data_IF_082801984142
#
_entry.id   IF_082801984142
#
_cell.length_a   1.000
_cell.length_b   1.000
_cell.length_c   1.000
_cell.angle_alpha   90.00
_cell.angle_beta   90.00
_cell.angle_gamma   90.00
#
_symmetry.space_group_name_H-M   'P 1'
#
loop_
_entity.id
_entity.type
_entity.pdbx_description
1 polymer ?
#
# COMPACT_ATOMS: atom_id res chain seq x y z
N UNK A 1 -22.09 -12.48 -24.78
CA UNK A 1 -20.38 -12.49 -24.14
C UNK A 1 -19.26 -11.76 -23.73
N UNK A 2 -19.13 -10.23 -24.17
CA UNK A 2 -18.46 -9.44 -24.14
C UNK A 2 -18.49 -8.70 -22.75
N UNK A 3 -19.81 -8.76 -22.48
CA UNK A 3 -20.32 -7.66 -21.27
C UNK A 3 -19.69 -8.44 -19.77
N UNK A 4 -20.04 -10.15 -20.01
CA UNK A 4 -19.86 -11.10 -18.61
C UNK A 4 -18.37 -10.49 -18.16
N UNK A 5 -17.40 -10.54 -19.23
CA UNK A 5 -16.07 -10.65 -19.15
C UNK A 5 -15.79 -9.20 -18.47
N UNK A 6 -16.18 -8.13 -18.90
CA UNK A 6 -16.04 -6.59 -18.12
C UNK A 6 -16.51 -6.87 -17.11
N UNK A 7 -18.26 -7.27 -16.56
CA UNK A 7 -18.61 -7.10 -15.29
C UNK A 7 -17.09 -8.17 -14.69
N UNK A 8 -16.82 -9.03 -14.86
CA UNK A 8 -16.12 -10.31 -13.98
C UNK A 8 -14.64 -9.62 -13.36
N UNK A 9 -13.94 -8.38 -14.65
CA UNK A 9 -13.14 -7.78 -14.11
C UNK A 9 -13.36 -6.68 -13.40
N UNK A 10 -14.29 -5.93 -13.34
CA UNK A 10 -14.67 -4.56 -12.54
C UNK A 10 -15.05 -5.36 -11.06
N UNK A 11 -15.74 -6.38 -11.34
CA UNK A 11 -15.78 -7.46 -9.62
C UNK A 11 -14.89 -7.77 -8.98
N UNK A 12 -13.52 -8.11 -9.80
CA UNK A 12 -12.51 -8.52 -9.23
C UNK A 12 -11.06 -7.20 -8.58
N UNK A 13 -11.69 -6.50 -9.63
CA UNK A 13 -11.03 -4.88 -9.03
C UNK A 13 -11.48 -4.28 -8.08
N UNK A 14 -12.88 -4.26 -8.11
CA UNK A 14 -13.59 -3.98 -7.04
C UNK A 14 -13.52 -5.24 -5.53
N UNK A 15 -13.33 -5.88 -5.51
CA UNK A 15 -12.59 -7.35 -4.66
C UNK A 15 -11.09 -6.44 -4.18
N UNK A 16 -10.52 -6.69 -4.91
CA UNK A 16 -8.78 -6.22 -4.72
C UNK A 16 -8.80 -4.70 -3.91
N UNK A 17 -9.38 -4.08 -4.10
CA UNK A 17 -9.65 -2.61 -3.74
C UNK A 17 -10.44 -2.85 -2.14
N UNK A 18 -11.07 -3.63 -2.65
CA UNK A 18 -11.77 -3.52 -0.52
C UNK A 18 -10.37 -4.53 0.21
N UNK A 19 -10.03 -5.16 -0.15
CA UNK A 19 -8.73 -6.35 0.21
C UNK A 19 -8.03 -5.43 0.69
N UNK A 20 -7.73 -3.98 -0.51
CA UNK A 20 -6.43 -3.54 0.40
C UNK A 20 -7.05 -2.44 1.38
N UNK A 21 -8.54 -1.79 1.28
CA UNK A 21 -8.79 -1.16 2.56
C UNK A 21 -8.99 -2.03 3.92
N UNK A 22 -9.73 -3.50 3.43
CA UNK A 22 -10.28 -3.78 4.35
C UNK A 22 -9.28 -4.63 5.66
N UNK A 23 -8.29 -5.12 4.73
CA UNK A 23 -6.84 -6.15 5.07
C UNK A 23 -6.26 -5.20 6.10
N UNK A 24 -5.89 -3.63 5.86
CA UNK A 24 -4.80 -2.98 6.37
C UNK A 24 -5.90 -2.35 7.84
N UNK A 25 -6.74 -2.85 8.15
CA UNK A 25 -7.91 -2.05 8.74
C UNK A 25 -7.56 -0.14 8.68
N UNK A 26 -7.80 -0.03 7.55
CA UNK A 26 -7.02 1.13 6.60
C UNK A 26 -8.24 2.08 6.47
N UNK A 27 -9.71 2.04 7.05
CA UNK A 27 -10.82 2.32 6.67
C UNK A 27 -11.12 4.07 6.84
N UNK A 28 -10.24 3.87 8.01
CA UNK A 28 -9.73 5.26 8.68
C UNK A 28 -9.31 6.79 7.32
N UNK A 29 -7.97 5.82 6.65
CA UNK A 29 -7.15 6.84 5.58
C UNK A 29 -8.63 6.61 4.42
N UNK A 30 -9.35 5.85 4.15
CA UNK A 30 -10.51 5.98 3.57
C UNK A 30 -11.30 6.97 3.71
N UNK A 31 -12.05 7.76 4.69
CA UNK A 31 -12.68 8.30 5.04
C UNK A 31 -11.68 9.62 4.81
N UNK A 32 -10.79 9.52 5.47
CA UNK A 32 -9.85 10.73 4.57
C UNK A 32 -9.93 11.38 3.58
N UNK A 33 -9.44 10.36 2.59
CA UNK A 33 -9.56 10.35 1.44
C UNK A 33 -10.76 10.81 0.61
N UNK A 34 -11.66 10.29 1.26
CA UNK A 34 -13.62 10.63 0.53
C UNK A 34 -13.53 12.33 0.96
N UNK A 35 -13.31 12.63 2.21
CA UNK A 35 -13.28 14.14 2.85
C UNK A 35 -12.44 15.00 1.47
N UNK A 36 -11.46 14.54 1.46
CA UNK A 36 -10.13 15.39 0.38
C UNK A 36 -10.85 15.48 -0.86
N UNK A 37 -11.11 14.10 -1.51
CA UNK A 37 -11.58 13.80 -2.88
C UNK A 37 -12.70 14.44 -3.00
N UNK A 38 -13.07 15.38 -2.01
CA UNK A 38 -15.07 15.75 -2.21
C UNK A 38 -14.94 17.58 -2.42
N UNK A 39 -13.33 18.00 -1.54
CA UNK A 39 -13.05 19.30 -1.48
C UNK A 39 -12.78 19.53 -3.07
N UNK A 40 -11.11 18.39 -3.19
CA UNK A 40 -10.62 18.88 -4.14
C UNK A 40 -11.26 18.67 -5.72
N UNK A 41 -12.31 18.00 -5.60
CA UNK A 41 -13.25 17.90 -6.82
C UNK A 41 -13.40 18.54 -8.14
N UNK A 42 -13.99 19.50 -7.42
CA UNK A 42 -14.44 20.74 -8.20
C UNK A 42 -12.99 21.32 -8.67
N UNK A 43 -12.19 21.65 -7.82
CA UNK A 43 -11.28 22.40 -8.67
C UNK A 43 -10.43 21.45 -10.10
N UNK A 44 -10.01 20.33 -9.55
CA UNK A 44 -9.46 19.23 -10.11
C UNK A 44 -9.96 18.67 -11.44
N UNK A 45 -11.10 18.38 -11.49
CA UNK A 45 -12.41 17.72 -12.51
C UNK A 45 -12.01 18.56 -14.09
N UNK A 46 -11.64 19.46 -13.96
CA UNK A 46 -11.71 19.56 -15.46
C UNK A 46 -10.15 19.57 -15.73
N UNK A 47 -8.86 18.87 -14.92
CA UNK A 47 -7.83 18.56 -15.32
C UNK A 47 -7.61 17.29 -15.57
N UNK A 48 -8.14 16.81 -14.65
CA UNK A 48 -8.44 15.02 -14.76
C UNK A 48 -9.23 14.77 -15.91
N UNK A 49 -10.17 15.52 -16.74
CA UNK A 49 -11.22 15.50 -17.36
C UNK A 49 -9.95 15.35 -18.94
N UNK A 50 -9.64 16.92 -18.75
CA UNK A 50 -8.88 16.98 -19.97
C UNK A 50 -7.44 15.75 -20.41
N UNK A 51 -7.12 15.21 -19.40
CA UNK A 51 -6.17 13.70 -19.45
C UNK A 51 -6.51 12.69 -19.70
N UNK A 52 -8.02 12.67 -19.02
CA UNK A 52 -8.19 11.02 -19.22
C UNK A 52 -8.88 10.79 -20.97
N UNK A 53 -8.55 12.26 -21.65
CA UNK A 53 -8.85 12.06 -23.25
C UNK A 53 -10.40 11.65 -23.71
N UNK A 54 -10.46 12.32 -24.39
CA UNK A 54 -12.16 12.08 -25.46
C UNK A 54 -12.21 10.80 -25.67
N UNK A 55 -12.43 9.92 -24.76
CA UNK A 55 -12.92 8.26 -24.42
C UNK A 55 -14.44 8.31 -24.38
N UNK A 56 -14.91 8.44 -25.87
CA UNK A 56 -16.22 8.11 -25.53
C UNK A 56 -17.27 8.16 -24.60
N UNK A 57 -17.18 9.78 -23.82
CA UNK A 57 -17.70 10.17 -22.86
C UNK A 57 -19.88 9.89 -23.03
N UNK A 58 -20.34 9.16 -23.77
CA UNK A 58 -21.96 9.46 -24.25
C UNK A 58 -22.81 8.28 -23.50
N UNK A 59 -22.15 7.87 -22.07
CA UNK A 59 -23.62 6.71 -21.39
C UNK A 59 -23.42 8.22 -20.31
N UNK A 60 -24.43 7.77 -20.72
CA UNK A 60 -25.53 9.24 -19.13
C UNK A 60 -26.02 8.19 -18.03
N UNK A 61 -25.56 7.75 -17.37
CA UNK A 61 -26.50 6.99 -16.29
C UNK A 61 -27.10 7.48 -15.34
N UNK A 62 -28.59 7.47 -15.71
CA UNK A 62 -29.77 7.92 -14.95
C UNK A 62 -29.89 7.12 -13.24
N UNK A 63 -29.67 8.49 -12.40
CA UNK A 63 -29.60 7.97 -11.03
C UNK A 63 -31.49 8.77 -10.36
N UNK A 64 -32.50 7.99 -9.68
CA UNK A 64 -33.27 9.02 -8.88
C UNK A 64 -33.42 8.54 -7.74
N UNK A 65 -33.17 9.85 -7.10
CA UNK A 65 -32.75 9.74 -5.37
C UNK A 65 -34.00 11.20 -5.07
N UNK A 66 -34.98 10.90 -4.36
CA UNK A 66 -35.71 11.61 -3.39
C UNK A 66 -36.38 12.54 -4.45
N UNK A 67 -36.91 11.37 -5.89
CA UNK A 67 -37.48 11.90 -6.93
C UNK A 67 -36.94 13.17 -7.50
N UNK A 68 -35.90 13.48 -7.40
CA UNK A 68 -34.74 14.11 -8.50
C UNK A 68 -34.15 13.60 -8.99
N UNK A 69 -34.30 14.09 -10.95
CA UNK A 69 -33.62 13.47 -11.66
C UNK A 69 -31.77 14.01 -11.43
N UNK A 70 -30.65 12.85 -11.26
CA UNK A 70 -29.63 13.79 -10.87
C UNK A 70 -28.93 12.73 -12.13
N UNK A 71 -28.75 13.23 -13.01
CA UNK A 71 -27.61 12.81 -14.20
C UNK A 71 -26.15 13.25 -14.07
N UNK A 72 -25.69 12.14 -13.81
CA UNK A 72 -23.80 12.32 -14.15
C UNK A 72 -23.72 11.79 -14.70
N UNK A 73 -22.55 12.44 -15.61
CA UNK A 73 -21.86 11.88 -17.04
C UNK A 73 -20.93 11.07 -16.82
N UNK A 74 -20.62 9.94 -17.48
CA UNK A 74 -19.70 8.91 -16.81
C UNK A 74 -18.70 9.32 -16.56
N UNK A 75 -18.11 10.20 -18.14
CA UNK A 75 -16.60 10.88 -17.21
C UNK A 75 -15.93 11.80 -16.16
N UNK A 76 -17.56 12.24 -15.11
CA UNK A 76 -17.37 12.49 -14.15
C UNK A 76 -17.31 12.25 -12.94
N UNK A 77 -17.76 10.93 -13.15
CA UNK A 77 -17.71 9.93 -11.47
C UNK A 77 -15.92 8.93 -12.17
N UNK A 78 -15.53 8.84 -13.19
CA UNK A 78 -14.20 7.99 -13.81
C UNK A 78 -13.29 9.37 -12.81
N UNK A 79 -13.34 10.68 -13.49
CA UNK A 79 -12.55 11.38 -12.60
C UNK A 79 -12.30 11.59 -11.14
N UNK A 80 -13.78 11.28 -10.37
CA UNK A 80 -13.71 11.75 -9.28
C UNK A 80 -13.26 9.99 -8.73
N UNK A 81 -13.42 9.04 -8.87
CA UNK A 81 -12.59 7.71 -9.01
C UNK A 81 -11.35 7.42 -8.44
N UNK A 82 -10.66 8.19 -9.91
CA UNK A 82 -9.35 8.25 -10.07
C UNK A 82 -8.66 9.61 -9.16
N UNK A 83 -9.35 10.47 -8.42
CA UNK A 83 -8.97 11.51 -7.84
C UNK A 83 -8.86 10.41 -6.27
N UNK A 84 -9.77 10.19 -5.92
CA UNK A 84 -10.52 9.31 -4.67
C UNK A 84 -8.86 8.45 -4.49
N UNK A 85 -8.69 7.51 -5.22
CA UNK A 85 -7.73 6.70 -5.58
C UNK A 85 -6.23 6.81 -5.35
N UNK A 86 -6.45 7.61 -6.09
CA UNK A 86 -4.78 8.99 -6.10
C UNK A 86 -4.63 9.54 -4.39
N UNK A 87 -5.60 9.98 -4.30
CA UNK A 87 -5.15 10.56 -2.51
C UNK A 87 -5.50 9.61 -1.44
N UNK A 88 -6.27 8.73 -1.36
CA UNK A 88 -6.13 7.61 -0.89
C UNK A 88 -4.74 6.84 -0.69
N UNK A 89 -3.84 6.20 -1.75
CA UNK A 89 -2.60 6.26 -2.44
C UNK A 89 -1.72 6.76 -1.23
N UNK A 90 -1.76 8.28 -1.71
CA UNK A 90 -1.09 9.37 -1.24
C UNK A 90 -0.78 9.09 0.61
N UNK A 91 -2.19 9.43 0.98
CA UNK A 91 -2.80 9.43 2.74
C UNK A 91 -1.81 8.42 2.95
N UNK A 92 -2.26 7.07 2.62
CA UNK A 92 -1.29 5.99 3.04
C UNK A 92 -0.19 5.76 2.84
N UNK A 93 0.34 6.34 2.29
CA UNK A 93 1.78 6.59 1.62
C UNK A 93 2.23 7.21 2.95
N UNK A 94 2.05 8.25 3.25
CA UNK A 94 2.26 9.23 4.61
C UNK A 94 2.50 8.95 5.43
N UNK A 95 1.15 8.36 5.97
CA UNK A 95 1.20 7.90 7.51
C UNK A 95 1.56 6.07 7.75
N UNK A 96 2.15 5.73 6.88
CA UNK A 96 2.16 3.99 6.82
C UNK A 96 4.20 4.92 6.95
N UNK A 97 4.70 5.54 6.27
CA UNK A 97 5.94 5.89 6.43
C UNK A 97 6.43 7.14 7.91
N UNK A 98 5.42 7.28 8.24
CA UNK A 98 5.57 8.54 9.46
C UNK A 98 4.79 7.53 10.99
N UNK A 99 5.74 7.07 11.60
CA UNK A 99 5.18 6.62 13.28
C UNK A 99 4.56 8.06 13.84
N UNK A 100 5.07 8.87 14.14
CA UNK A 100 4.75 10.58 14.32
C UNK A 100 3.38 10.66 13.74
N UNK A 101 3.34 10.67 12.91
CA UNK A 101 1.66 11.40 12.13
C UNK A 101 0.55 10.46 12.72
N UNK A 102 0.88 8.94 12.94
CA UNK A 102 -0.08 7.75 12.96
C UNK A 102 -0.13 7.82 14.80
N UNK A 103 0.91 8.38 15.54
CA UNK A 103 1.05 9.05 17.00
C UNK A 103 0.01 10.09 17.09
N UNK A 104 0.20 11.09 16.24
CA UNK A 104 -0.36 12.71 16.47
C UNK A 104 -1.99 12.09 16.43
N UNK A 105 -2.12 11.35 15.33
CA UNK A 105 -3.54 10.66 14.67
C UNK A 105 -4.44 10.04 15.77
N UNK A 106 -3.77 9.77 15.99
CA UNK A 106 -4.12 8.36 17.35
C UNK A 106 -4.24 8.92 18.74
N UNK A 107 -3.58 10.46 18.54
CA UNK A 107 -3.89 11.39 19.69
C UNK A 107 -5.17 11.94 19.85
N UNK A 108 -5.21 12.71 18.55
CA UNK A 108 -6.61 13.38 18.16
C UNK A 108 -7.99 12.43 18.02
N UNK A 109 -8.09 11.10 18.00
CA UNK A 109 -8.85 10.26 17.46
C UNK A 109 -9.24 9.51 18.65
N UNK A 110 -8.52 9.55 19.38
CA UNK A 110 -9.00 9.08 21.04
C UNK A 110 -8.97 9.61 22.18
N UNK A 111 -9.25 11.03 22.28
CA UNK A 111 -8.91 12.81 23.36
C UNK A 111 -9.28 11.95 24.54
N UNK A 112 -9.99 10.67 24.66
CA UNK A 112 -10.46 9.92 26.09
C UNK A 112 -9.14 9.17 26.67
N UNK A 113 -8.13 8.76 25.82
CA UNK A 113 -6.83 8.22 26.20
C UNK A 113 -6.20 9.01 27.16
N UNK A 114 -5.50 8.21 27.79
CA UNK A 114 -4.41 8.67 28.61
C UNK A 114 -3.04 8.48 28.24
N UNK A 115 -1.97 9.52 27.87
CA UNK A 115 -0.99 9.22 27.45
C UNK A 115 0.27 9.24 28.66
N UNK A 116 1.26 8.16 28.84
CA UNK A 116 2.11 7.84 29.83
C UNK A 116 2.72 7.09 29.37
N UNK A 117 4.55 7.53 29.96
CA UNK A 117 5.36 6.85 29.67
C UNK A 117 5.52 5.56 30.82
N UNK A 118 6.02 4.36 30.03
CA UNK A 118 5.62 3.09 30.97
C UNK A 118 6.85 2.68 31.09
N UNK A 119 7.38 2.37 32.07
CA UNK A 119 9.29 1.66 31.99
C UNK A 119 9.25 0.08 31.76
N UNK A 120 10.56 0.39 30.64
CA UNK A 120 11.08 -0.59 29.86
C UNK A 120 11.60 -1.35 30.85
N UNK A 121 11.14 -2.95 31.21
CA UNK A 121 11.94 -4.25 31.96
C UNK A 121 12.74 -4.86 30.81
N UNK A 122 12.53 -5.22 30.10
CA UNK A 122 13.00 -6.02 28.67
C UNK A 122 13.17 -6.17 27.70
N UNK A 123 13.86 -5.77 26.47
CA UNK A 123 13.49 -5.63 25.31
C UNK A 123 14.26 -6.81 24.55
N UNK A 124 14.06 -7.49 23.83
CA UNK A 124 14.63 -8.59 23.13
C UNK A 124 14.25 -8.55 21.50
N UNK A 125 15.68 -8.46 20.71
CA UNK A 125 15.09 -8.89 19.33
C UNK A 125 15.75 -10.06 18.66
N UNK A 126 14.67 -10.69 18.03
CA UNK A 126 14.55 -12.31 18.01
C UNK A 126 14.17 -12.03 15.93
N UNK A 127 14.83 -13.22 15.73
CA UNK A 127 14.35 -13.37 14.17
C UNK A 127 12.86 -14.43 13.74
N UNK A 128 12.31 -14.43 12.76
CA UNK A 128 11.21 -15.28 12.20
C UNK A 128 12.11 -15.76 11.03
N UNK A 129 11.96 -17.31 10.68
CA UNK A 129 12.63 -17.78 9.73
C UNK A 129 11.35 -18.71 8.64
N UNK A 130 10.67 -18.33 8.85
CA UNK A 130 9.36 -18.82 8.34
C UNK A 130 8.88 -18.30 6.26
N UNK A 131 8.35 -18.32 5.53
CA UNK A 131 8.15 -17.95 4.31
C UNK A 131 8.15 -16.22 4.31
N UNK A 132 7.66 -15.74 5.38
CA UNK A 132 8.35 -14.73 5.45
C UNK A 132 9.28 -14.58 6.46
N UNK A 133 10.53 -13.95 6.13
CA UNK A 133 11.95 -13.96 6.98
C UNK A 133 11.61 -11.98 7.56
N UNK A 134 11.46 -12.06 8.79
CA UNK A 134 11.81 -10.56 9.54
C UNK A 134 12.58 -10.53 10.60
N UNK A 135 13.08 -9.63 11.09
CA UNK A 135 13.34 -9.55 13.27
C UNK A 135 12.16 -8.77 13.11
N UNK A 136 12.53 -8.91 14.76
CA UNK A 136 11.06 -8.37 15.61
C UNK A 136 11.53 -8.29 17.14
N UNK A 137 11.22 -6.92 17.35
CA UNK A 137 11.11 -6.63 18.60
C UNK A 137 10.44 -6.95 19.81
N UNK A 138 10.31 -7.86 21.14
CA UNK A 138 9.84 -8.13 21.68
C UNK A 138 9.52 -6.52 22.98
N UNK A 139 9.11 -6.10 23.35
CA UNK A 139 9.16 -5.22 24.62
C UNK A 139 8.59 -5.93 26.27
N UNK A 140 8.98 -6.01 26.92
CA UNK A 140 7.85 -6.07 28.14
C UNK A 140 8.27 -4.95 29.12
N UNK A 141 7.16 -4.40 29.43
CA UNK A 141 6.67 -3.00 29.76
C UNK A 141 6.17 -2.83 31.49
N UNK A 142 6.14 -2.03 32.46
CA UNK A 142 5.76 -2.02 33.01
C UNK A 142 4.95 -0.31 33.46
N UNK A 143 3.76 -0.04 33.86
CA UNK A 143 2.89 1.33 33.55
C UNK A 143 2.23 0.76 34.93
N UNK A 144 1.62 2.50 35.26
CA UNK A 144 0.65 2.52 36.29
C UNK A 144 -0.51 3.07 35.86
N UNK A 145 -1.85 2.58 36.34
CA UNK A 145 -2.98 3.31 35.28
C UNK A 145 -3.76 2.80 36.79
N UNK A 146 -4.78 4.13 37.31
CA UNK A 146 -5.96 4.06 38.26
C UNK A 146 -5.12 3.86 39.21
N UNK A 147 -3.74 3.67 39.73
CA UNK A 147 -2.80 3.84 40.75
C UNK A 147 -2.56 2.28 41.12
N UNK A 148 -3.34 1.37 39.66
CA UNK A 148 -2.37 -0.16 39.71
C UNK A 148 -1.33 -0.32 38.89
N UNK A 149 -0.24 -0.89 39.24
CA UNK A 149 0.50 -1.48 38.77
C UNK A 149 0.49 -2.08 37.97
N UNK A 150 0.92 -2.38 36.27
CA UNK A 150 0.15 -3.49 35.55
C UNK A 150 1.58 -3.63 35.02
N UNK A 151 1.57 -5.21 34.47
CA UNK A 151 3.00 -5.71 33.96
C UNK A 151 2.70 -5.73 32.22
N UNK A 152 2.80 -5.86 31.27
CA UNK A 152 2.68 -6.31 30.16
C UNK A 152 3.74 -6.26 28.90
N UNK A 153 3.39 -7.37 28.24
CA UNK A 153 4.74 -7.72 27.08
C UNK A 153 3.60 -7.50 25.88
N UNK A 154 4.63 -7.20 25.04
CA UNK A 154 4.17 -6.54 23.41
C UNK A 154 5.13 -7.46 22.62
N UNK A 155 4.11 -8.60 22.16
CA UNK A 155 5.17 -9.28 21.17
C UNK A 155 5.14 -8.40 19.43
N UNK A 156 6.51 -8.46 19.10
CA UNK A 156 6.51 -8.07 17.62
C UNK A 156 6.15 -6.83 17.80
N UNK A 157 6.41 -5.76 18.89
CA UNK A 157 6.49 -4.10 18.87
C UNK A 157 6.84 -3.35 17.61
N UNK A 158 7.83 -4.19 16.76
CA UNK A 158 8.60 -3.57 15.63
C UNK A 158 9.00 -4.94 15.22
N UNK A 159 8.66 -4.50 13.28
CA UNK A 159 9.06 -5.65 12.24
C UNK A 159 10.05 -5.24 11.81
N UNK A 160 11.14 -5.72 11.18
CA UNK A 160 12.24 -5.09 10.10
C UNK A 160 11.80 -6.44 9.08
N UNK A 161 11.43 -6.36 7.86
CA UNK A 161 11.50 -7.66 6.72
C UNK A 161 12.56 -6.99 6.15
N UNK A 162 13.15 -8.57 5.39
CA UNK A 162 14.28 -8.96 4.77
C UNK A 162 13.58 -8.25 3.31
N UNK A 163 14.08 -7.76 2.39
CA UNK A 163 13.46 -7.53 0.92
C UNK A 163 14.22 -8.09 0.01
N UNK A 164 14.54 -9.35 0.29
CA UNK A 164 15.01 -10.52 -0.52
C UNK A 164 14.42 -11.78 0.26
N UNK A 165 13.54 -12.66 -0.24
CA UNK A 165 13.59 -14.01 0.26
C UNK A 165 14.72 -14.78 0.59
N UNK A 166 15.65 -14.99 -0.16
CA UNK A 166 17.53 -15.42 -0.12
C UNK A 166 17.95 -14.17 -0.02
N UNK A 167 18.43 -14.18 1.66
CA UNK A 167 19.05 -13.49 2.58
C UNK A 167 20.16 -14.31 3.65
N UNK A 168 21.17 -13.94 3.30
CA UNK A 168 22.28 -15.09 4.44
C UNK A 168 22.06 -13.95 5.76
N UNK A 169 22.74 -15.48 6.49
CA UNK A 169 22.69 -15.42 7.60
C UNK A 169 23.22 -14.10 8.44
N UNK A 170 23.68 -13.71 8.01
CA UNK A 170 24.87 -12.57 8.53
C UNK A 170 24.01 -11.54 8.14
N UNK A 171 23.62 -10.93 7.14
CA UNK A 171 22.28 -10.08 6.77
C UNK A 171 21.18 -10.40 8.00
N UNK A 172 20.80 -11.63 8.31
CA UNK A 172 19.66 -11.62 8.82
C UNK A 172 20.49 -10.85 10.25
N UNK A 173 21.64 -11.47 11.03
CA UNK A 173 22.19 -10.85 12.17
C UNK A 173 22.39 -9.60 12.03
N UNK A 174 22.58 -8.98 11.35
CA UNK A 174 22.48 -7.50 11.07
C UNK A 174 21.39 -7.06 11.25
N UNK A 175 19.98 -7.45 10.58
CA UNK A 175 18.70 -6.79 10.76
C UNK A 175 18.16 -6.84 11.63
N UNK A 176 18.67 -8.48 12.76
CA UNK A 176 18.52 -8.13 14.41
C UNK A 176 19.36 -7.10 14.86
N UNK A 177 20.51 -6.88 14.61
CA UNK A 177 21.15 -5.89 15.51
C UNK A 177 21.03 -4.32 15.13
N UNK A 178 20.62 -3.81 13.63
CA UNK A 178 19.95 -2.54 13.38
C UNK A 178 18.24 -2.16 13.93
N UNK A 179 17.98 -3.34 14.40
CA UNK A 179 16.37 -3.28 14.76
C UNK A 179 16.80 -3.36 16.72
N UNK A 180 17.71 -3.53 16.75
CA UNK A 180 18.22 -3.55 18.47
C UNK A 180 18.95 -2.28 18.72
N UNK A 181 19.78 -1.92 17.91
CA UNK A 181 20.27 -0.69 18.25
C UNK A 181 19.41 0.43 18.41
N UNK A 182 18.50 0.67 17.02
CA UNK A 182 17.18 1.62 17.18
C UNK A 182 16.68 1.61 18.78
N UNK A 183 16.36 0.39 18.79
CA UNK A 183 15.65 0.20 20.39
C UNK A 183 16.26 0.56 21.28
N UNK A 184 17.37 0.79 21.70
CA UNK A 184 18.13 1.02 21.99
C UNK A 184 18.36 2.95 22.33
N UNK A 185 18.27 3.14 21.22
CA UNK A 185 18.79 4.80 21.20
C UNK A 185 16.99 5.42 21.48
N UNK A 186 16.25 4.62 20.88
CA UNK A 186 14.59 5.74 21.49
C UNK A 186 14.45 5.46 22.77
N UNK A 187 14.86 3.80 23.47
CA UNK A 187 14.69 3.81 24.71
C UNK A 187 15.63 4.84 25.70
N UNK A 188 16.73 4.56 25.22
CA UNK A 188 17.65 6.08 25.94
C UNK A 188 16.96 7.71 25.91
N UNK A 189 16.54 7.92 24.51
CA UNK A 189 16.19 8.75 24.38
C UNK A 189 14.52 9.30 25.35
N UNK A 190 13.60 8.19 25.47
CA UNK A 190 12.67 8.10 26.36
C UNK A 190 11.57 8.52 24.63
N UNK A 191 11.34 8.49 24.09
CA UNK A 191 10.69 8.38 22.78
C UNK A 191 9.17 7.94 22.45
N UNK A 192 9.43 6.79 23.42
CA UNK A 192 8.23 5.95 23.43
C UNK A 192 7.24 6.46 24.28
N UNK A 193 5.90 6.23 23.67
CA UNK A 193 4.99 6.70 24.23
C UNK A 193 3.76 5.63 24.69
N UNK A 194 2.80 5.54 25.78
CA UNK A 194 1.75 4.67 25.95
C UNK A 194 0.58 5.13 25.60
N UNK A 195 -0.73 4.89 25.32
CA UNK A 195 -1.79 5.30 25.29
C UNK A 195 -2.56 3.98 26.23
N UNK A 196 -3.05 4.69 26.79
CA UNK A 196 -4.47 3.64 27.59
C UNK A 196 -5.80 4.36 27.79
N UNK A 197 -6.60 2.99 27.45
CA UNK A 197 -8.24 3.56 28.21
C UNK A 197 -8.23 3.23 29.56
N UNK A 198 -9.08 4.57 30.04
CA UNK A 198 -9.07 4.79 31.51
C UNK A 198 -10.08 4.03 31.79
N UNK A 199 -11.42 3.74 31.01
CA UNK A 199 -12.44 2.98 30.99
C UNK A 199 -11.98 2.07 31.06
N UNK A 200 -10.86 1.34 29.87
CA UNK A 200 -10.73 -0.14 30.57
C UNK A 200 -9.21 -0.18 30.05
N UNK A 201 -8.87 -0.41 31.22
CA UNK A 201 -7.22 -0.32 30.52
C UNK A 201 -6.44 -1.95 30.19
N UNK A 202 -7.69 -2.95 29.75
CA UNK A 202 -6.76 -3.98 28.53
C UNK A 202 -6.67 -3.07 27.64
N UNK A 203 -7.68 -2.43 26.97
CA UNK A 203 -7.31 -1.55 26.07
C UNK A 203 -6.02 -0.55 25.88
N UNK A 204 -4.94 -1.03 24.98
CA UNK A 204 -3.89 -0.01 25.27
C UNK A 204 -3.27 -0.23 24.00
N UNK A 205 -2.57 1.03 23.44
CA UNK A 205 -1.47 1.09 22.14
C UNK A 205 -0.35 1.68 22.71
N UNK A 206 0.57 1.08 22.53
CA UNK A 206 1.85 1.47 22.53
C UNK A 206 2.97 2.01 21.19
N UNK A 207 3.51 2.95 21.27
CA UNK A 207 4.38 3.85 20.27
C UNK A 207 5.46 3.65 20.43
N UNK A 208 6.30 2.84 20.02
CA UNK A 208 7.64 2.79 20.14
C UNK A 208 8.63 4.24 19.47
N UNK A 209 8.10 4.20 18.28
CA UNK A 209 9.15 5.28 17.66
C UNK A 209 8.54 6.83 17.55
N UNK A 210 8.95 7.91 17.60
CA UNK A 210 8.14 9.31 17.12
C UNK A 210 8.87 9.81 15.92
N UNK A 211 9.55 9.12 14.65
CA UNK A 211 10.30 9.34 13.84
C UNK A 211 9.13 9.78 12.86
N UNK A 212 9.67 10.91 12.01
CA UNK A 212 8.93 11.55 11.24
C UNK A 212 8.79 10.86 10.12
N UNK A 213 10.06 10.04 9.45
CA UNK A 213 10.18 9.18 8.14
C UNK A 213 10.92 7.66 9.08
N UNK A 214 10.22 6.28 8.67
CA UNK A 214 10.81 5.33 8.92
C UNK A 214 9.84 4.13 7.64
N UNK A 215 11.14 4.42 6.67
CA UNK A 215 10.29 3.34 5.73
C UNK A 215 10.38 1.73 6.22
N UNK A 216 11.64 1.67 6.96
CA UNK A 216 11.83 -0.20 6.91
C UNK A 216 10.67 -0.72 7.76
N UNK A 217 9.89 -0.13 8.91
CA UNK A 217 8.93 -0.79 9.13
C UNK A 217 7.39 -0.42 8.90
N UNK A 218 7.73 0.21 7.75
CA UNK A 218 6.38 0.32 7.06
C UNK A 218 5.62 -0.59 6.82
N UNK A 219 4.61 -0.53 6.61
CA UNK A 219 3.89 -2.05 5.46
C UNK A 219 3.88 -1.76 4.25
N UNK A 220 3.98 0.15 4.27
CA UNK A 220 4.37 0.45 2.55
C UNK A 220 5.38 -0.14 2.10
N UNK A 221 6.92 -0.37 2.95
CA UNK A 221 7.47 -0.76 1.94
C UNK A 221 7.83 -2.45 1.81
N UNK A 222 6.44 -3.43 2.62
CA UNK A 222 6.17 -4.35 1.58
C UNK A 222 5.23 -4.31 0.80
N UNK A 223 4.35 -3.25 0.53
CA UNK A 223 3.31 -2.99 -0.99
C UNK A 223 4.27 -2.53 -1.82
N UNK A 224 5.67 -1.70 -1.54
CA UNK A 224 6.00 -1.03 -2.33
C UNK A 224 7.11 -2.35 -3.17
N UNK A 225 7.69 -3.13 -2.34
CA UNK A 225 8.79 -4.54 -3.21
C UNK A 225 7.70 -5.36 -3.45
N UNK A 226 5.99 -5.61 -3.18
CA UNK A 226 5.39 -6.81 -4.20
C UNK A 226 5.25 -5.68 -5.26
N UNK A 227 4.88 -4.43 -5.01
CA UNK A 227 4.48 -3.75 -6.76
C UNK A 227 5.98 -3.38 -7.90
N UNK A 228 6.93 -2.99 -6.75
CA UNK A 228 8.20 -3.61 -7.99
C UNK A 228 8.29 -4.68 -8.44
N UNK A 229 8.24 -5.77 -7.51
CA UNK A 229 8.42 -7.06 -8.61
C UNK A 229 7.11 -7.56 -9.51
N UNK A 230 6.35 -7.02 -9.17
CA UNK A 230 5.17 -7.01 -10.12
C UNK A 230 5.55 -6.16 -11.75
N UNK A 231 6.00 -5.33 -11.40
CA UNK A 231 6.16 -4.05 -12.25
C UNK A 231 7.46 -4.83 -12.95
N UNK A 232 8.68 -5.19 -12.54
CA UNK A 232 8.97 -6.10 -12.97
C UNK A 232 9.10 -7.72 -14.02
N UNK A 233 8.47 -7.49 -13.21
CA UNK A 233 7.61 -9.15 -14.04
C UNK A 233 6.67 -9.18 -14.96
N UNK A 234 5.93 -8.04 -14.89
CA UNK A 234 5.28 -7.11 -16.56
C UNK A 234 6.64 -6.96 -17.89
N UNK A 235 7.44 -5.68 -17.24
CA UNK A 235 8.52 -6.12 -17.89
C UNK A 235 8.85 -6.36 -18.61
N UNK A 236 9.60 -7.54 -17.52
CA UNK A 236 10.46 -9.04 -18.42
C UNK A 236 9.18 -9.67 -19.46
N UNK A 237 8.08 -10.01 -19.28
CA UNK A 237 7.24 -10.17 -19.40
C UNK A 237 7.18 -9.61 -21.42
N UNK A 238 6.99 -8.28 -21.25
CA UNK A 238 6.98 -7.30 -22.68
C UNK A 238 8.00 -7.40 -22.95
N UNK A 239 9.77 -7.75 -22.42
CA UNK A 239 10.75 -7.70 -23.39
C UNK A 239 10.75 -8.82 -23.57
N UNK A 240 10.50 -10.04 -23.26
CA UNK A 240 10.08 -11.67 -23.98
C UNK A 240 9.32 -12.10 -24.95
N UNK A 241 7.96 -11.23 -24.96
CA UNK A 241 6.85 -11.16 -26.12
C UNK A 241 7.55 -9.73 -27.55
N UNK A 242 8.56 -8.63 -26.72
CA UNK A 242 9.01 -8.08 -28.34
C UNK A 242 9.99 -8.53 -28.70
N UNK A 243 11.19 -9.49 -27.71
CA UNK A 243 11.88 -10.60 -28.75
C UNK A 243 11.64 -11.34 -29.70
N UNK A 244 10.10 -12.43 -29.43
CA UNK A 244 9.45 -13.35 -29.47
C UNK A 244 8.48 -12.85 -30.92
N UNK A 245 8.46 -11.71 -30.75
CA UNK A 245 7.63 -10.77 -32.49
C UNK A 245 8.55 -10.55 -33.11
N UNK A 246 9.66 -9.34 -32.62
CA UNK A 246 11.31 -9.31 -33.95
C UNK A 246 11.37 -10.92 -34.23
N UNK A 247 11.99 -11.70 -33.37
CA UNK A 247 12.46 -13.27 -34.17
C UNK A 247 11.19 -13.62 -35.03
N UNK A 248 9.64 -13.65 -34.70
CA UNK A 248 8.72 -13.97 -35.59
C UNK A 248 8.86 -13.20 -36.82
N UNK A 249 9.11 -11.78 -37.01
CA UNK A 249 9.16 -10.98 -38.07
C UNK A 249 10.39 -11.36 -39.03
N UNK A 250 11.51 -11.57 -38.38
CA UNK A 250 13.02 -11.65 -38.91
C UNK A 250 12.62 -12.90 -39.33
N UNK A 251 12.02 -13.98 -39.38
CA UNK A 251 11.82 -15.41 -39.88
C UNK A 251 10.80 -15.47 -40.75
N UNK A 252 9.42 -14.32 -40.92
CA UNK A 252 8.86 -13.89 -41.90
C UNK A 252 9.43 -13.54 -42.95
N UNK A 253 10.27 -12.48 -43.25
CA UNK A 253 10.94 -11.55 -44.05
C UNK A 253 12.32 -12.52 -44.81
N UNK A 254 12.79 -13.61 -43.93
CA UNK A 254 13.70 -14.43 -44.45
C UNK A 254 12.78 -15.42 -45.41
N UNK A 255 11.63 -16.12 -45.36
CA UNK A 255 10.77 -16.79 -46.29
C UNK A 255 10.15 -16.21 -47.75
N UNK A 256 10.04 -14.94 -47.56
CA UNK A 256 9.12 -14.25 -48.44
C UNK A 256 10.09 -14.08 -49.64
N UNK A 257 11.75 -14.16 -49.74
CA UNK A 257 12.22 -13.80 -50.56
C UNK A 257 12.45 -15.26 -52.02
N UNK A 258 12.11 -16.42 -51.61
CA UNK A 258 12.18 -17.12 -52.25
C UNK A 258 11.22 -17.39 -53.27
N UNK A 259 10.03 -16.94 -53.78
CA UNK A 259 9.10 -17.13 -54.81
C UNK A 259 8.68 -15.85 -55.70
N UNK A 260 10.02 -15.10 -55.71
CA UNK A 260 9.46 -14.13 -56.87
C UNK A 260 10.67 -14.28 -58.00
N UNK A 261 10.93 -14.94 -58.63
CA UNK A 261 11.41 -15.28 -60.28
C UNK A 261 11.23 -16.81 -60.51
N UNK A 262 10.66 -16.97 -61.09
CA UNK A 262 10.97 -17.11 -62.92
C UNK A 262 9.32 -17.75 -63.40
N UNK A 263 8.99 -16.58 -64.42
CA UNK A 263 7.74 -16.81 -65.32
C UNK A 263 7.84 -15.93 -66.19
N UNK A 264 9.14 -15.42 -67.41
CA UNK A 264 9.05 -14.86 -67.99
C UNK A 264 9.97 -15.47 -69.10
N UNK A 265 9.41 -16.01 -70.29
CA UNK A 265 10.24 -16.15 -71.83
C UNK A 265 9.63 -17.70 -72.56
N UNK A 266 9.27 -17.46 -73.29
CA UNK A 266 9.12 -16.74 -74.32
C UNK A 266 8.09 -17.62 -75.52
N UNK A 267 7.20 -16.89 -76.15
CA UNK A 267 6.36 -17.21 -76.80
C UNK A 267 7.19 -16.59 -78.46
N UNK A 268 7.67 -17.73 -78.98
CA UNK A 268 8.37 -17.59 -80.37
C UNK A 268 8.36 -19.39 -81.05
#
# INVERSE_FOLDING_TARGET
MKSIGKFLQWSVAAAFIFVIVFWGNSYRYFVYALVCSSLLYFPLQKIILSKLGKGDGRDEVRYNVNGKRITMQSGKRIAFAVLLAALYVLIISVFSVSPSLERKEFALTHPSWIATAPAIINFESKIHRGKTKYAYLNIEYRYTANGQLYLRKLDKAEKQYAFLPIVSQRRFEQMRTELLDRANGIIANKEYILFYNPQNTEQQKFCLADDSFYLQGSWLYDILFVYLLLFLFIVIIAFLFRKDYNNRMKKSNSTIHYYRRTDYYENR
#
